data_IF_668657108992
#
_entry.id   IF_668657108992
#
_cell.length_a   1.000
_cell.length_b   1.000
_cell.length_c   1.000
_cell.angle_alpha   90.00
_cell.angle_beta   90.00
_cell.angle_gamma   90.00
#
_symmetry.space_group_name_H-M   'P 1'
#
loop_
_entity.id
_entity.type
_entity.pdbx_description
1 polymer ?
#
# COMPACT_ATOMS: atom_id res chain seq x y z
N UNK A 1 -1.93 -2.68 -9.16
CA UNK A 1 -1.14 -3.17 -8.32
C UNK A 1 -1.16 -4.47 -8.24
N UNK A 2 0.50 -4.92 -8.72
CA UNK A 2 0.98 -6.17 -9.54
C UNK A 2 0.55 -7.66 -8.74
N UNK A 3 0.06 -8.52 -8.93
CA UNK A 3 0.17 -10.01 -8.32
C UNK A 3 1.80 -10.80 -8.66
N UNK A 4 2.34 -11.02 -7.89
CA UNK A 4 3.49 -11.45 -7.78
C UNK A 4 3.79 -13.18 -7.49
N UNK A 5 4.09 -13.63 -8.03
CA UNK A 5 4.20 -14.99 -7.65
C UNK A 5 5.60 -15.28 -7.05
N UNK A 6 5.66 -16.24 -6.03
CA UNK A 6 6.46 -16.31 -5.15
C UNK A 6 6.63 -17.81 -5.06
N UNK A 7 7.52 -18.43 -6.15
CA UNK A 7 7.71 -20.08 -5.96
C UNK A 7 8.18 -20.61 -4.95
N UNK A 8 7.73 -21.99 -4.46
CA UNK A 8 8.55 -22.59 -3.58
C UNK A 8 8.74 -23.94 -3.55
N UNK A 9 8.47 -24.20 -5.05
CA UNK A 9 9.23 -25.43 -5.90
C UNK A 9 10.16 -26.09 -6.16
N UNK A 10 10.73 -27.04 -6.45
CA UNK A 10 12.45 -27.19 -6.86
C UNK A 10 12.39 -27.01 -8.30
N UNK A 11 11.09 -26.78 -9.37
CA UNK A 11 11.42 -26.96 -10.25
C UNK A 11 10.81 -25.51 -11.01
N UNK A 12 11.19 -24.92 -11.93
CA UNK A 12 11.04 -23.81 -12.19
C UNK A 12 9.79 -23.51 -12.99
N UNK A 13 8.54 -24.65 -13.09
CA UNK A 13 7.55 -24.65 -13.76
C UNK A 13 6.73 -23.94 -12.36
N UNK A 14 5.56 -23.66 -12.72
CA UNK A 14 4.79 -22.97 -11.86
C UNK A 14 3.68 -23.82 -11.34
N UNK A 15 3.96 -24.44 -10.01
CA UNK A 15 3.62 -25.72 -9.78
C UNK A 15 3.11 -25.62 -8.18
N UNK A 16 4.26 -24.56 -7.35
CA UNK A 16 4.26 -24.61 -6.05
C UNK A 16 4.22 -23.21 -5.58
N UNK A 17 3.82 -22.48 -4.96
CA UNK A 17 4.17 -21.11 -4.64
C UNK A 17 2.73 -20.26 -4.28
N UNK A 18 2.98 -18.90 -4.04
CA UNK A 18 1.85 -17.79 -3.59
C UNK A 18 1.63 -16.41 -4.80
N UNK A 19 0.64 -16.63 -5.00
CA UNK A 19 0.57 -15.24 -5.64
C UNK A 19 0.14 -14.34 -4.62
N UNK A 20 1.14 -12.78 -4.46
CA UNK A 20 0.41 -11.86 -3.23
C UNK A 20 0.29 -10.42 -3.91
N UNK A 21 -0.21 -9.76 -3.57
CA UNK A 21 -0.39 -8.58 -4.00
C UNK A 21 0.35 -7.94 -3.65
N UNK A 22 1.00 -7.29 -4.12
CA UNK A 22 2.15 -5.98 -3.43
C UNK A 22 1.42 -4.20 -4.30
N UNK A 23 2.36 -3.44 -4.04
CA UNK A 23 1.87 -2.04 -4.26
C UNK A 23 3.26 -1.61 -4.95
N UNK A 24 2.66 -1.50 -6.28
CA UNK A 24 3.72 -0.62 -7.68
C UNK A 24 3.12 1.01 -7.35
N UNK A 25 3.89 1.90 -8.14
CA UNK A 25 3.27 3.10 -8.40
C UNK A 25 4.14 3.72 -9.57
N UNK A 26 3.93 4.53 -10.41
CA UNK A 26 4.51 5.26 -11.26
C UNK A 26 3.66 6.60 -11.50
N UNK A 27 4.61 7.41 -12.16
CA UNK A 27 4.87 8.77 -12.59
C UNK A 27 4.19 9.10 -13.94
N UNK A 28 4.43 8.54 -14.70
CA UNK A 28 4.97 8.39 -16.36
C UNK A 28 4.11 7.55 -16.59
N UNK A 29 3.51 6.52 -16.05
CA UNK A 29 2.69 5.00 -16.59
C UNK A 29 4.40 4.27 -17.51
N UNK A 30 5.08 4.44 -17.20
CA UNK A 30 6.39 4.04 -18.26
C UNK A 30 7.61 3.07 -17.01
N UNK A 31 7.68 3.73 -16.13
CA UNK A 31 8.69 3.40 -15.06
C UNK A 31 8.06 2.99 -14.15
N UNK A 32 8.07 1.87 -13.48
CA UNK A 32 7.36 1.49 -12.01
C UNK A 32 8.32 1.22 -11.16
N UNK A 33 7.71 1.59 -10.20
CA UNK A 33 8.78 1.06 -9.02
C UNK A 33 7.44 0.40 -7.37
N UNK A 34 8.25 -0.77 -7.75
CA UNK A 34 7.72 -1.81 -6.06
C UNK A 34 7.78 -0.78 -4.91
N UNK A 35 6.84 -0.72 -4.21
CA UNK A 35 6.93 0.31 -3.02
C UNK A 35 6.83 -0.49 -1.59
N UNK A 36 7.01 -0.36 -0.47
CA UNK A 36 6.98 -0.98 0.83
C UNK A 36 8.12 -2.25 0.80
N UNK A 37 9.05 -2.54 0.46
CA UNK A 37 9.92 -3.11 0.54
C UNK A 37 9.60 -4.29 -0.07
N UNK A 38 8.94 -4.34 -1.33
CA UNK A 38 8.05 -5.48 -1.68
C UNK A 38 7.16 -6.31 -0.83
N UNK A 39 6.99 -5.77 0.54
CA UNK A 39 6.14 -6.84 1.00
C UNK A 39 4.42 -7.00 0.03
N UNK A 40 3.76 -7.82 1.08
CA UNK A 40 2.26 -8.02 0.48
C UNK A 40 1.71 -6.78 1.18
N UNK A 41 0.99 -6.06 0.05
CA UNK A 41 -0.36 -5.55 0.81
C UNK A 41 -1.23 -5.74 0.82
N UNK A 42 -1.84 -6.79 -0.30
CA UNK A 42 -2.37 -8.30 0.42
C UNK A 42 -1.55 -9.10 0.65
N UNK A 43 -1.78 -9.79 2.04
CA UNK A 43 -1.35 -11.20 2.03
C UNK A 43 -1.91 -12.01 2.12
N UNK A 44 -1.60 -13.21 2.00
CA UNK A 44 -2.54 -14.63 2.34
C UNK A 44 -3.50 -14.73 3.67
N UNK A 45 -4.17 -15.26 4.03
CA UNK A 45 -5.29 -15.00 5.17
C UNK A 45 -4.84 -16.14 5.55
N UNK A 46 -5.19 -16.34 7.54
CA UNK A 46 -4.74 -17.80 7.81
C UNK A 46 -5.15 -18.25 7.69
N UNK A 47 -4.33 -19.95 7.99
CA UNK A 47 -5.22 -21.23 7.47
C UNK A 47 -6.41 -21.52 8.53
N UNK A 48 -7.31 -20.62 8.48
CA UNK A 48 -8.63 -21.03 9.29
C UNK A 48 -9.59 -21.79 8.40
N UNK A 49 -10.55 -22.43 8.86
CA UNK A 49 -11.81 -23.07 8.46
C UNK A 49 -12.41 -21.70 7.86
N UNK A 50 -13.30 -21.61 6.59
CA UNK A 50 -13.71 -20.60 5.94
C UNK A 50 -12.99 -19.41 5.22
N UNK A 51 -11.42 -19.61 5.52
CA UNK A 51 -10.52 -18.52 4.71
C UNK A 51 -9.88 -19.39 3.67
N UNK A 52 -10.49 -18.05 2.18
CA UNK A 52 -9.79 -19.09 1.07
C UNK A 52 -8.67 -18.39 0.56
N UNK A 53 -8.19 -17.28 0.91
CA UNK A 53 -6.93 -16.08 0.06
C UNK A 53 -5.56 -16.84 0.87
N UNK A 54 -5.47 -18.29 0.36
CA UNK A 54 -4.04 -18.94 0.66
C UNK A 54 -3.07 -18.92 -0.08
N UNK A 55 -3.22 -19.49 -1.16
CA UNK A 55 -2.13 -19.46 -2.08
C UNK A 55 -2.05 -18.73 -2.92
N UNK A 56 -3.41 -18.45 -3.78
CA UNK A 56 -3.59 -17.78 -4.54
C UNK A 56 -4.71 -16.40 -4.26
N UNK A 57 -3.80 -15.09 -4.59
CA UNK A 57 -4.84 -13.43 -4.62
C UNK A 57 -4.78 -13.14 -5.79
N UNK A 58 -5.87 -13.36 -6.30
CA UNK A 58 -5.93 -12.72 -8.06
C UNK A 58 -6.32 -11.38 -7.65
N UNK A 59 -5.72 -10.42 -8.63
CA UNK A 59 -5.93 -9.00 -7.69
C UNK A 59 -7.46 -8.33 -8.21
N UNK A 60 -7.56 -7.73 -7.42
CA UNK A 60 -8.87 -6.88 -7.55
C UNK A 60 -9.06 -6.11 -8.81
N UNK A 61 -9.98 -5.64 -9.93
CA UNK A 61 -10.36 -4.13 -10.40
C UNK A 61 -9.80 -3.27 -9.64
N UNK A 62 -9.97 -1.88 -10.62
CA UNK A 62 -10.24 -0.97 -9.90
C UNK A 62 -10.91 -0.88 -8.41
N UNK A 63 -10.38 -0.39 -7.18
CA UNK A 63 -10.77 -0.44 -6.83
C UNK A 63 -12.29 0.57 -6.32
N UNK A 64 -13.37 0.18 -5.55
CA UNK A 64 -14.68 0.55 -5.58
C UNK A 64 -14.51 2.00 -4.23
N UNK A 65 -14.56 3.44 -5.00
CA UNK A 65 -14.51 4.24 -4.06
C UNK A 65 -16.06 4.50 -2.97
N UNK A 66 -15.86 4.35 -1.92
CA UNK A 66 -16.96 4.35 -0.91
C UNK A 66 -16.79 5.33 0.11
N UNK A 67 -17.30 6.72 0.29
CA UNK A 67 -17.08 7.88 1.14
C UNK A 67 -15.37 7.78 1.30
N UNK A 68 -15.28 8.01 2.51
CA UNK A 68 -13.34 7.77 2.95
C UNK A 68 -12.91 6.32 3.03
N UNK A 69 -13.29 5.29 2.24
CA UNK A 69 -13.18 4.21 1.92
C UNK A 69 -12.44 3.77 0.61
N UNK A 70 -11.59 2.67 0.44
CA UNK A 70 -11.11 2.07 -0.98
C UNK A 70 -11.46 0.49 -0.89
N UNK A 71 -12.39 0.19 -1.54
CA UNK A 71 -13.16 -1.18 -1.15
C UNK A 71 -12.92 -2.12 -2.56
N UNK A 72 -11.79 -3.16 -2.03
CA UNK A 72 -11.01 -4.08 -2.79
C UNK A 72 -11.18 -5.64 -2.97
N UNK A 73 -12.25 -5.66 -4.21
CA UNK A 73 -13.06 -7.09 -4.38
C UNK A 73 -11.99 -7.83 -5.05
N UNK A 74 -11.47 -8.93 -4.58
CA UNK A 74 -10.28 -9.92 -4.55
C UNK A 74 -10.77 -10.94 -4.83
N UNK A 75 -10.26 -12.02 -5.57
CA UNK A 75 -10.55 -13.63 -4.87
C UNK A 75 -9.33 -14.09 -4.41
N UNK A 76 -10.08 -14.80 -3.59
CA UNK A 76 -9.15 -15.97 -3.12
C UNK A 76 -9.12 -17.51 -3.32
N UNK A 77 -8.18 -18.21 -3.59
CA UNK A 77 -7.77 -19.46 -3.96
C UNK A 77 -6.98 -20.33 -2.59
N UNK A 78 -7.54 -21.40 -2.34
CA UNK A 78 -6.75 -21.80 -0.91
C UNK A 78 -5.63 -23.04 -1.75
N UNK A 79 -5.84 -23.67 -2.85
CA UNK A 79 -4.64 -24.20 -3.79
C UNK A 79 -4.65 -23.90 -4.67
N UNK A 80 -3.18 -23.81 -5.02
CA UNK A 80 -2.78 -23.83 -6.33
C UNK A 80 -3.15 -25.03 -7.10
N UNK A 81 -2.81 -26.01 -6.82
CA UNK A 81 -3.18 -27.40 -7.54
C UNK A 81 -3.78 -28.41 -6.85
N UNK A 82 -4.78 -29.21 -6.93
CA UNK A 82 -5.86 -30.06 -6.30
C UNK A 82 -5.12 -31.07 -5.99
N UNK A 83 -5.57 -31.51 -4.32
CA UNK A 83 -4.94 -32.77 -3.82
C UNK A 83 -6.29 -33.46 -3.36
N UNK A 84 -6.17 -34.67 -2.78
CA UNK A 84 -6.84 -35.50 -2.44
C UNK A 84 -7.82 -35.15 -1.83
N UNK A 85 -7.47 -34.32 -0.85
CA UNK A 85 -8.32 -33.77 0.50
C UNK A 85 -8.94 -32.68 0.61
N UNK A 86 -8.52 -31.91 -0.67
CA UNK A 86 -9.14 -30.44 -1.13
C UNK A 86 -10.48 -30.11 -0.79
N UNK A 87 -10.79 -28.99 0.00
CA UNK A 87 -12.30 -28.58 0.41
C UNK A 87 -12.79 -28.65 -1.22
N UNK A 88 -13.86 -28.94 -1.23
CA UNK A 88 -14.86 -28.55 -2.30
C UNK A 88 -15.00 -26.97 -2.79
N UNK A 89 -15.00 -26.07 -1.53
CA UNK A 89 -14.69 -25.12 -1.34
C UNK A 89 -13.41 -24.49 -1.74
N UNK A 90 -13.33 -24.24 -3.19
CA UNK A 90 -11.56 -23.77 -3.78
C UNK A 90 -11.47 -22.88 -3.23
N UNK A 91 -12.26 -21.42 -3.30
CA UNK A 91 -11.80 -20.20 -3.78
C UNK A 91 -13.17 -19.47 -3.29
N UNK A 92 -13.32 -18.29 -3.43
CA UNK A 92 -14.49 -17.44 -2.71
C UNK A 92 -13.93 -15.97 -3.52
N UNK A 93 -14.75 -14.45 -3.22
CA UNK A 93 -14.55 -13.25 -3.73
C UNK A 93 -14.32 -12.72 -2.23
N UNK A 94 -13.08 -11.89 -1.70
CA UNK A 94 -12.57 -11.22 -0.44
C UNK A 94 -12.98 -9.89 -1.19
N UNK A 95 -13.51 -9.60 -0.03
CA UNK A 95 -13.35 -7.68 0.53
C UNK A 95 -12.13 -7.20 1.27
N UNK A 96 -11.50 -6.56 0.72
CA UNK A 96 -10.48 -5.92 1.40
C UNK A 96 -10.83 -4.33 1.85
N UNK A 97 -10.77 -3.73 3.50
CA UNK A 97 -11.05 -1.94 2.78
C UNK A 97 -9.60 -1.27 3.18
N UNK A 98 -9.77 -0.19 2.77
CA UNK A 98 -8.36 0.77 3.08
C UNK A 98 -8.92 2.02 3.56
N UNK A 99 -8.99 2.80 4.33
CA UNK A 99 -8.90 4.23 4.29
C UNK A 99 -8.68 4.89 3.23
N UNK A 100 -8.86 5.97 2.62
CA UNK A 100 -8.57 6.91 1.54
C UNK A 100 -7.13 7.30 1.64
N UNK A 101 -6.52 7.43 0.75
CA UNK A 101 -5.13 7.81 1.08
C UNK A 101 -4.47 6.84 2.08
N UNK A 102 -4.58 5.43 2.61
CA UNK A 102 -4.11 4.57 3.59
C UNK A 102 -3.39 3.68 3.04
N UNK A 103 -3.00 3.89 1.77
CA UNK A 103 -2.01 3.16 1.00
C UNK A 103 -0.14 2.59 1.71
N UNK A 104 0.44 3.67 2.01
CA UNK A 104 1.62 4.08 2.31
C UNK A 104 1.93 4.77 3.51
N UNK A 105 2.30 4.93 4.64
CA UNK A 105 2.59 5.77 6.05
C UNK A 105 4.16 5.81 6.09
N UNK A 106 4.53 6.79 6.30
CA UNK A 106 5.54 7.08 7.25
C UNK A 106 5.41 7.18 8.59
N UNK A 107 6.16 6.54 9.51
CA UNK A 107 5.95 6.43 11.45
C UNK A 107 7.00 7.43 11.93
N UNK A 108 6.73 7.94 12.47
CA UNK A 108 7.83 8.99 13.34
C UNK A 108 7.73 8.20 14.36
N UNK A 109 8.94 7.82 15.42
CA UNK A 109 8.78 6.61 16.66
C UNK A 109 8.24 8.56 17.59
N UNK A 110 8.96 7.95 18.94
CA UNK A 110 8.94 8.71 19.92
C UNK A 110 9.74 10.15 19.92
N UNK A 111 10.78 10.14 19.16
CA UNK A 111 11.42 11.23 18.69
C UNK A 111 10.73 12.02 17.28
N UNK A 112 11.14 13.58 17.17
CA UNK A 112 10.66 13.91 16.05
C UNK A 112 11.48 13.24 14.73
N UNK A 113 10.53 12.84 13.48
CA UNK A 113 10.65 12.50 12.09
C UNK A 113 10.85 13.67 11.14
N UNK A 114 11.55 13.50 10.16
CA UNK A 114 11.88 14.60 9.40
C UNK A 114 12.11 14.37 7.89
N UNK A 115 11.51 14.78 6.73
CA UNK A 115 12.22 14.40 5.56
C UNK A 115 11.74 16.00 4.46
N UNK A 116 12.22 15.28 3.67
CA UNK A 116 12.10 16.69 2.54
C UNK A 116 11.74 15.69 1.31
N UNK A 117 10.70 16.26 0.58
CA UNK A 117 10.01 15.50 -0.43
C UNK A 117 10.59 15.96 -1.86
N UNK A 118 10.43 14.85 -2.79
CA UNK A 118 11.24 15.50 -3.96
C UNK A 118 10.33 16.76 -3.89
N UNK A 119 11.07 17.67 -5.39
CA UNK A 119 10.41 18.92 -5.79
C UNK A 119 8.93 18.46 -6.38
N UNK A 120 7.88 19.28 -5.68
CA UNK A 120 6.24 19.23 -6.19
C UNK A 120 6.45 20.35 -7.24
N UNK A 121 5.62 19.94 -8.53
CA UNK A 121 5.48 20.77 -9.63
C UNK A 121 3.86 20.72 -9.55
N UNK A 122 3.15 22.15 -8.74
CA UNK A 122 2.23 22.24 -8.55
C UNK A 122 1.34 23.62 -8.86
N UNK A 123 0.11 23.39 -9.05
CA UNK A 123 -0.64 25.29 -9.72
C UNK A 123 -1.48 25.82 -8.85
N UNK A 124 -1.32 24.83 -7.23
CA UNK A 124 -2.14 25.50 -6.19
C UNK A 124 -1.56 26.74 -5.26
N UNK A 125 -2.63 26.81 -3.89
CA UNK A 125 -1.45 27.68 -3.22
C UNK A 125 -2.11 26.88 -1.69
N UNK A 126 -2.89 25.76 -1.92
CA UNK A 126 -2.89 24.82 -0.48
C UNK A 126 -2.31 23.71 -0.60
N UNK A 127 -1.92 23.18 0.98
CA UNK A 127 -1.18 21.83 0.64
C UNK A 127 -2.26 21.18 2.08
N UNK A 128 -2.70 19.82 1.44
CA UNK A 128 -3.06 19.06 2.24
C UNK A 128 -2.61 17.69 2.52
N UNK A 129 -2.24 17.48 4.23
CA UNK A 129 -1.80 16.95 4.81
C UNK A 129 -2.67 15.19 5.31
N UNK A 130 -2.19 14.24 5.16
CA UNK A 130 -2.85 13.15 5.24
C UNK A 130 -1.84 12.73 6.52
N UNK A 131 -2.11 13.30 7.91
CA UNK A 131 -1.21 13.19 9.00
C UNK A 131 -2.30 12.34 10.35
N UNK A 132 -1.77 11.36 10.77
CA UNK A 132 -1.89 11.39 12.28
C UNK A 132 -1.37 11.56 13.35
N UNK A 133 -1.56 12.54 14.43
CA UNK A 133 -0.44 13.04 15.52
C UNK A 133 -1.07 12.51 16.70
N UNK A 134 0.29 12.35 17.25
CA UNK A 134 -0.20 11.85 18.63
C UNK A 134 -0.27 12.36 19.74
N UNK A 135 -0.81 12.01 20.93
CA UNK A 135 -1.55 13.09 21.81
C UNK A 135 0.43 13.95 21.96
N UNK A 136 0.34 15.22 21.62
CA UNK A 136 1.15 16.54 22.48
C UNK A 136 1.98 16.62 21.01
N UNK A 137 1.71 15.67 20.11
CA UNK A 137 2.32 16.26 18.84
C UNK A 137 2.11 16.88 18.15
N UNK A 138 2.78 17.45 17.17
CA UNK A 138 2.59 18.59 15.91
C UNK A 138 2.90 17.86 14.78
N UNK A 139 2.58 18.50 14.22
CA UNK A 139 3.31 18.61 12.30
C UNK A 139 3.68 20.33 12.14
N UNK A 140 4.78 20.30 11.20
CA UNK A 140 5.31 21.60 10.32
C UNK A 140 5.80 21.48 9.25
N UNK A 141 5.27 22.14 8.37
CA UNK A 141 5.84 22.39 6.98
C UNK A 141 6.74 23.62 6.99
N UNK A 142 8.07 23.41 6.24
CA UNK A 142 8.41 24.61 5.69
C UNK A 142 8.43 24.45 4.06
N UNK A 143 8.39 25.30 3.26
CA UNK A 143 8.55 25.16 1.89
C UNK A 143 9.60 25.65 1.34
N UNK A 144 10.70 24.89 0.92
CA UNK A 144 12.24 25.24 0.51
C UNK A 144 11.84 25.24 -1.04
N UNK A 145 12.85 26.11 -1.62
CA UNK A 145 13.26 26.74 -3.19
C UNK A 145 14.19 25.02 -3.37
N UNK A 146 14.53 25.94 -5.02
CA UNK A 146 15.44 24.85 -5.60
C UNK A 146 16.88 24.01 -5.13
N UNK A 147 17.25 25.27 -4.42
CA UNK A 147 18.19 24.92 -3.49
C UNK A 147 18.67 24.82 -2.01
N UNK A 148 17.07 24.38 -1.69
CA UNK A 148 16.93 23.57 -0.12
C UNK A 148 16.93 24.88 0.55
N UNK A 149 16.28 26.07 0.00
CA UNK A 149 16.61 27.60 0.90
C UNK A 149 15.06 27.73 1.53
N UNK A 150 14.67 27.57 2.58
CA UNK A 150 13.47 28.41 2.56
C UNK A 150 13.05 29.47 2.17
N UNK A 151 12.00 29.58 1.92
CA UNK A 151 10.65 30.73 1.28
C UNK A 151 10.57 31.33 2.81
N UNK A 152 10.52 33.05 2.45
CA UNK A 152 10.49 33.76 3.07
C UNK A 152 8.68 33.85 3.54
N UNK A 153 8.43 33.51 4.77
CA UNK A 153 6.95 33.54 5.41
C UNK A 153 6.73 32.07 5.36
N UNK A 154 7.48 31.37 4.87
CA UNK A 154 7.10 29.87 4.76
C UNK A 154 7.90 29.27 5.45
N UNK A 155 8.50 29.28 6.67
CA UNK A 155 9.51 28.40 7.31
C UNK A 155 8.80 27.73 8.71
N UNK A 156 9.68 26.69 9.44
CA UNK A 156 9.09 26.25 10.78
C UNK A 156 8.63 27.42 11.83
N UNK A 157 9.43 28.53 11.49
CA UNK A 157 9.24 29.15 12.85
C UNK A 157 8.14 29.78 12.42
N UNK A 158 7.70 29.79 11.66
CA UNK A 158 6.44 30.72 10.83
C UNK A 158 5.54 30.12 10.80
N UNK A 159 5.31 28.30 11.40
CA UNK A 159 4.20 27.86 11.91
C UNK A 159 3.89 28.25 13.18
N UNK A 160 2.22 27.73 13.20
CA UNK A 160 1.48 28.46 14.04
C UNK A 160 1.09 26.42 14.71
N UNK A 161 1.62 26.06 15.55
CA UNK A 161 1.12 24.53 15.73
C UNK A 161 0.03 23.88 16.26
#
# INVERSE_FOLDING_TARGET
MPAVYHATGKSDNNTDGFHLIQLACSRDLRTWTRLGSRQPFIGPSPAKPGDFGRTQLLLPSAPVERGDELWFYHTGIKYRTLHEDADAKMGAVHLTVLRRDGFVSLDAGEDRGQLITKSLIYSGDQLMLNVVIRDSGHTKVEVLDANHKTLPGLSLKDCVP
#
